data_IF_996307443690
#
_entry.id   IF_996307443690
#
_cell.length_a   1.000
_cell.length_b   1.000
_cell.length_c   1.000
_cell.angle_alpha   90.00
_cell.angle_beta   90.00
_cell.angle_gamma   90.00
#
_symmetry.space_group_name_H-M   'P 1'
#
loop_
_entity.id
_entity.type
_entity.pdbx_description
1 polymer ?
#
# COMPACT_ATOMS: atom_id res chain seq x y z
N UNK A 1 -21.27 0.19 -2.93
CA UNK A 1 -19.62 1.10 -2.15
C UNK A 1 -19.93 0.83 -0.47
N UNK A 2 -18.97 0.40 -0.51
CA UNK A 2 -18.92 0.33 1.37
C UNK A 2 -18.68 1.25 2.03
N UNK A 3 -19.30 1.50 3.35
CA UNK A 3 -19.36 2.98 3.96
C UNK A 3 -19.26 2.83 5.47
N UNK A 4 -18.74 3.58 5.91
CA UNK A 4 -18.03 3.56 7.56
C UNK A 4 -18.51 4.45 8.19
N UNK A 5 -18.75 4.27 9.54
CA UNK A 5 -18.78 5.30 10.62
C UNK A 5 -17.84 5.72 11.22
N UNK A 6 -17.45 7.10 11.34
CA UNK A 6 -16.45 7.66 12.16
C UNK A 6 -16.58 9.15 12.68
N UNK A 7 -16.50 8.80 14.04
CA UNK A 7 -16.09 9.85 15.30
C UNK A 7 -15.24 10.26 15.13
N UNK A 8 -14.70 11.63 15.20
CA UNK A 8 -13.83 12.65 15.14
C UNK A 8 -13.62 12.74 17.02
N UNK A 9 -12.51 12.67 17.86
CA UNK A 9 -12.43 12.62 19.68
C UNK A 9 -13.22 13.67 19.92
N UNK A 10 -13.30 14.64 19.35
CA UNK A 10 -13.50 15.82 20.09
C UNK A 10 -15.11 16.36 19.60
N UNK A 11 -15.77 15.00 18.68
CA UNK A 11 -17.28 15.72 18.23
C UNK A 11 -18.24 13.89 18.28
N UNK A 12 -19.12 14.39 19.24
CA UNK A 12 -19.94 13.24 19.57
C UNK A 12 -20.61 12.69 17.99
N UNK A 13 -20.90 13.56 17.70
CA UNK A 13 -21.54 12.93 15.52
C UNK A 13 -20.74 11.86 14.92
N UNK A 14 -21.51 11.00 14.91
CA UNK A 14 -20.66 9.92 13.82
C UNK A 14 -21.50 10.32 12.15
N UNK A 15 -20.20 10.46 11.25
CA UNK A 15 -19.88 10.81 9.96
C UNK A 15 -20.08 9.15 9.29
N UNK A 16 -21.05 9.46 8.64
CA UNK A 16 -20.71 8.13 7.19
C UNK A 16 -19.94 8.55 6.30
N UNK A 17 -18.54 7.32 5.98
CA UNK A 17 -17.78 7.80 4.83
C UNK A 17 -17.57 6.60 4.25
N UNK A 18 -16.98 6.87 3.15
CA UNK A 18 -16.03 6.23 2.30
C UNK A 18 -15.13 6.59 1.91
N UNK A 19 -14.14 5.34 1.74
CA UNK A 19 -13.14 5.51 1.51
C UNK A 19 -12.76 5.05 -0.16
N UNK A 20 -11.89 6.42 -0.75
CA UNK A 20 -11.00 6.81 -1.74
C UNK A 20 -9.79 6.57 -2.35
N UNK A 21 -9.04 5.50 -2.84
CA UNK A 21 -7.91 5.40 -3.48
C UNK A 21 -7.49 6.35 -4.27
N UNK A 22 -7.06 7.19 -4.05
CA UNK A 22 -6.14 8.00 -5.48
C UNK A 22 -4.07 7.85 -5.29
N UNK A 23 -4.22 8.59 -6.24
CA UNK A 23 -2.13 8.61 -5.87
C UNK A 23 -1.89 10.16 -5.67
N UNK A 24 -0.74 10.46 -5.31
CA UNK A 24 0.02 11.23 -5.45
C UNK A 24 0.97 11.45 -6.21
N UNK A 25 1.71 12.30 -7.24
CA UNK A 25 2.18 13.07 -7.85
C UNK A 25 3.60 12.02 -8.51
N UNK A 26 3.73 11.40 -7.26
CA UNK A 26 4.84 10.17 -7.38
C UNK A 26 4.77 8.44 -7.50
N UNK A 27 3.54 8.70 -7.79
CA UNK A 27 2.64 7.60 -7.85
C UNK A 27 2.30 6.42 -6.79
N UNK A 28 2.56 6.85 -5.70
CA UNK A 28 2.23 6.70 -3.79
C UNK A 28 0.80 6.72 -3.66
N UNK A 29 0.61 5.42 -2.97
CA UNK A 29 -0.97 5.59 -2.90
C UNK A 29 -1.41 6.84 -1.73
N UNK A 30 -2.59 7.27 -2.16
CA UNK A 30 -3.20 8.11 -1.51
C UNK A 30 -5.01 7.76 -0.74
N UNK A 31 -5.17 7.78 0.45
CA UNK A 31 -6.27 7.30 1.05
C UNK A 31 -7.35 8.72 1.43
N UNK A 32 -8.42 8.60 1.04
CA UNK A 32 -8.81 10.00 1.02
C UNK A 32 -10.66 9.34 1.93
N UNK A 33 -11.06 9.78 3.06
CA UNK A 33 -12.13 9.76 3.32
C UNK A 33 -12.92 10.77 3.03
N UNK A 34 -14.23 9.94 2.23
CA UNK A 34 -15.29 11.02 1.67
C UNK A 34 -16.55 11.02 2.31
N UNK A 35 -16.95 12.18 3.11
CA UNK A 35 -18.60 11.85 3.61
C UNK A 35 -19.56 11.61 2.47
N UNK A 36 -20.13 10.75 2.54
CA UNK A 36 -21.21 9.85 2.08
C UNK A 36 -22.90 10.76 2.03
N UNK A 37 -22.79 12.05 2.85
CA UNK A 37 -24.02 12.56 2.85
C UNK A 37 -24.13 13.53 1.65
N UNK A 38 -22.83 14.60 2.09
CA UNK A 38 -22.81 15.37 0.77
C UNK A 38 -21.80 15.28 -0.55
N UNK A 39 -20.97 14.18 -0.43
CA UNK A 39 -20.19 13.69 -1.19
C UNK A 39 -18.76 14.89 -1.06
N UNK A 40 -18.42 15.28 -0.08
CA UNK A 40 -17.47 16.14 0.36
C UNK A 40 -16.28 15.36 0.87
N UNK A 41 -14.99 16.21 0.78
CA UNK A 41 -14.03 15.58 1.50
C UNK A 41 -13.96 15.50 3.04
N UNK A 42 -14.18 14.43 3.54
CA UNK A 42 -14.16 14.65 5.56
C UNK A 42 -12.67 14.71 5.48
N UNK A 43 -11.61 14.18 5.19
CA UNK A 43 -10.09 14.25 5.25
C UNK A 43 -9.27 13.65 4.53
N UNK A 44 -8.01 13.52 4.19
CA UNK A 44 -7.05 12.76 3.51
C UNK A 44 -6.03 11.90 4.59
N UNK A 45 -6.29 11.07 5.02
CA UNK A 45 -6.15 10.17 5.62
C UNK A 45 -4.79 9.51 5.63
N UNK A 46 -3.67 10.17 4.71
CA UNK A 46 -2.17 9.80 4.53
C UNK A 46 -1.77 11.18 4.11
N UNK A 47 -0.33 10.80 4.36
CA UNK A 47 0.18 12.10 3.85
C UNK A 47 1.71 11.61 3.15
N UNK A 48 2.39 12.33 2.01
CA UNK A 48 3.44 11.81 1.24
C UNK A 48 4.78 12.87 1.74
N UNK A 49 5.60 11.43 1.69
CA UNK A 49 6.96 12.07 1.95
C UNK A 49 7.88 11.34 1.06
N UNK A 50 8.59 11.85 0.16
CA UNK A 50 9.07 11.33 -1.17
C UNK A 50 10.58 10.87 -0.86
N UNK A 51 11.20 11.46 0.08
CA UNK A 51 12.21 10.98 0.53
C UNK A 51 12.61 10.36 1.27
N UNK A 52 11.67 9.62 2.08
CA UNK A 52 11.53 8.62 2.87
C UNK A 52 10.92 7.13 2.49
N UNK A 53 11.85 6.14 2.41
CA UNK A 53 11.37 4.80 1.86
C UNK A 53 10.13 4.13 2.17
N UNK A 54 9.45 4.05 1.28
CA UNK A 54 8.07 3.14 1.14
C UNK A 54 8.15 2.09 0.25
N UNK A 55 7.26 0.88 0.76
CA UNK A 55 7.22 -0.37 -0.03
C UNK A 55 6.18 0.32 -1.08
N UNK A 56 5.27 -0.48 -2.33
CA UNK A 56 4.53 0.19 -2.75
C UNK A 56 3.13 -0.08 -2.34
N UNK A 57 2.96 -1.05 -1.23
CA UNK A 57 1.77 -1.51 -0.75
C UNK A 57 2.08 -0.62 0.87
N UNK A 58 2.46 0.40 0.90
CA UNK A 58 3.09 1.12 2.28
C UNK A 58 2.43 2.55 2.26
N UNK A 59 2.07 2.98 3.36
CA UNK A 59 1.53 4.25 2.96
C UNK A 59 1.81 5.12 4.61
N UNK A 60 1.97 6.26 4.61
CA UNK A 60 1.58 6.88 6.01
C UNK A 60 1.05 7.06 6.37
N UNK A 61 0.16 7.26 7.79
CA UNK A 61 -1.31 7.28 7.69
C UNK A 61 -1.03 8.73 8.89
N UNK A 62 -1.44 10.01 8.77
CA UNK A 62 -1.78 10.86 9.66
C UNK A 62 -2.72 10.46 10.46
N UNK A 63 -2.69 10.22 11.90
CA UNK A 63 -3.51 10.49 12.79
C UNK A 63 -2.80 11.52 14.04
N UNK A 64 -3.04 12.70 13.49
CA UNK A 64 -2.72 14.04 14.53
C UNK A 64 -3.50 15.50 13.93
N UNK A 65 -3.49 16.09 14.91
CA UNK A 65 -4.67 17.34 14.68
C UNK A 65 -6.17 16.94 14.23
N UNK A 66 -6.55 17.53 13.09
CA UNK A 66 -7.89 17.25 12.72
C UNK A 66 -8.09 15.55 12.28
N UNK A 67 -7.26 15.06 11.96
CA UNK A 67 -6.90 13.38 11.35
C UNK A 67 -6.73 12.60 12.93
N UNK A 68 -7.03 13.28 13.88
CA UNK A 68 -6.81 12.22 15.41
C UNK A 68 -7.73 11.30 15.34
N UNK A 69 -7.52 9.91 15.46
CA UNK A 69 -8.53 8.77 15.81
C UNK A 69 -8.17 7.90 14.05
N UNK A 70 -7.53 8.54 12.50
CA UNK A 70 -7.77 7.92 11.61
C UNK A 70 -7.24 6.96 11.39
N UNK A 71 -5.84 6.46 12.58
CA UNK A 71 -5.50 5.47 12.21
C UNK A 71 -6.01 3.98 13.14
N UNK A 72 -6.93 4.54 14.21
CA UNK A 72 -7.52 3.62 14.90
C UNK A 72 -8.72 3.13 14.31
N UNK A 73 -9.22 4.21 13.20
CA UNK A 73 -10.53 4.13 11.86
C UNK A 73 -9.93 3.17 11.09
N UNK A 74 -9.18 3.35 10.19
CA UNK A 74 -8.08 2.56 9.21
C UNK A 74 -7.93 1.27 9.48
N UNK A 75 -7.68 0.73 11.21
CA UNK A 75 -7.03 -0.49 11.31
C UNK A 75 -8.64 -1.22 12.02
N UNK A 76 -9.43 -0.79 12.30
CA UNK A 76 -10.61 -1.04 13.07
C UNK A 76 -11.18 -1.81 11.78
N UNK A 77 -11.66 -0.92 10.65
CA UNK A 77 -12.19 -1.65 9.36
C UNK A 77 -11.52 -2.32 8.70
N UNK A 78 -9.83 -2.76 9.19
CA UNK A 78 -9.31 -3.81 8.19
C UNK A 78 -8.24 -2.95 6.49
N UNK A 79 -8.43 -1.66 6.53
CA UNK A 79 -8.19 -1.11 5.76
C UNK A 79 -6.81 -0.96 5.85
N UNK A 80 -6.01 -0.50 6.72
CA UNK A 80 -4.46 -0.32 6.78
C UNK A 80 -4.16 -1.51 8.08
N UNK A 81 -2.78 -2.41 8.05
CA UNK A 81 -2.43 -2.67 9.48
C UNK A 81 -0.90 -2.39 9.28
N UNK A 82 -0.90 -1.50 10.64
CA UNK A 82 0.13 -0.85 11.35
C UNK A 82 1.28 -1.53 11.55
N UNK A 83 2.94 -1.40 10.76
CA UNK A 83 3.86 -1.82 10.87
C UNK A 83 4.80 -1.07 12.22
N UNK A 84 5.63 -1.24 12.68
CA UNK A 84 6.80 -1.09 13.76
C UNK A 84 7.04 0.38 13.42
N UNK A 85 7.62 0.55 11.93
CA UNK A 85 7.97 2.09 11.56
C UNK A 85 7.41 3.43 11.78
N UNK A 86 8.01 4.44 11.97
CA UNK A 86 7.38 5.25 12.28
C UNK A 86 8.46 6.41 11.20
N UNK A 87 7.86 7.73 10.21
CA UNK A 87 8.52 8.52 9.73
C UNK A 87 8.32 10.07 10.52
N UNK A 88 9.14 10.80 10.48
CA UNK A 88 8.83 12.14 10.78
C UNK A 88 8.50 12.82 9.68
N UNK A 89 7.03 14.14 10.13
CA UNK A 89 6.71 14.92 9.21
C UNK A 89 6.42 16.11 9.56
N UNK A 90 7.86 17.07 9.23
CA UNK A 90 7.56 18.64 10.15
C UNK A 90 7.64 17.97 11.35
N UNK A 91 6.88 18.49 12.25
CA UNK A 91 6.83 18.23 13.91
C UNK A 91 6.59 16.87 14.48
N UNK A 92 5.60 15.98 13.58
CA UNK A 92 5.14 15.00 14.13
C UNK A 92 5.46 13.86 13.67
N UNK A 93 5.33 13.05 13.48
CA UNK A 93 5.62 11.61 13.85
C UNK A 93 4.30 10.64 13.06
N UNK A 94 4.53 9.92 11.94
CA UNK A 94 3.20 9.50 11.39
C UNK A 94 3.92 7.74 11.40
N UNK A 95 2.91 6.65 11.53
CA UNK A 95 3.31 5.68 11.27
C UNK A 95 3.15 5.26 9.90
N UNK A 96 4.06 4.12 9.63
CA UNK A 96 4.27 3.65 8.59
C UNK A 96 3.43 2.34 8.12
N UNK A 97 1.95 1.95 7.45
CA UNK A 97 0.91 1.30 7.40
C UNK A 97 1.11 0.50 6.48
N UNK A 98 0.63 -0.72 5.77
CA UNK A 98 0.87 -1.75 4.76
C UNK A 98 -1.10 -1.50 4.91
N UNK A 99 -0.96 -1.14 3.32
CA UNK A 99 -2.64 -1.25 2.53
C UNK A 99 -2.65 -2.86 3.13
N UNK A 100 -4.22 -3.17 3.36
CA UNK A 100 -4.34 -4.69 3.71
C UNK A 100 -5.12 -5.13 2.36
N UNK A 101 -4.40 -6.13 1.92
CA UNK A 101 -4.73 -7.33 0.64
C UNK A 101 -6.43 -7.78 0.64
N UNK A 102 -6.55 -8.24 1.77
CA UNK A 102 -7.76 -9.09 1.83
C UNK A 102 -8.75 -7.68 2.40
N UNK A 103 -8.89 -6.38 2.42
CA UNK A 103 -10.08 -5.49 2.56
C UNK A 103 -10.59 -5.88 1.59
N UNK A 104 -11.97 -5.98 1.62
CA UNK A 104 -13.03 -6.25 0.59
C UNK A 104 -12.85 -4.83 0.03
N UNK A 105 -12.33 -3.97 0.10
CA UNK A 105 -11.98 -2.75 -1.20
C UNK A 105 -11.88 -3.14 -2.54
N UNK A 106 -11.62 -3.99 -2.87
CA UNK A 106 -10.96 -4.77 -4.39
C UNK A 106 -9.68 -3.51 -4.76
N UNK A 107 -9.46 -2.77 -4.27
CA UNK A 107 -8.39 -1.70 -4.92
C UNK A 107 -7.36 -1.95 -4.17
N UNK A 108 -6.90 -3.21 -4.31
CA UNK A 108 -5.25 -3.40 -4.39
C UNK A 108 -5.29 -3.00 -5.47
N UNK A 109 -4.38 -1.28 -5.93
CA UNK A 109 -4.56 -0.95 -7.13
C UNK A 109 -3.70 -2.28 -8.14
N UNK A 110 -4.45 -2.66 -9.06
CA UNK A 110 -3.69 -3.93 -9.83
C UNK A 110 -2.34 -3.92 -10.10
N UNK A 111 -1.15 -3.99 -9.21
CA UNK A 111 -0.20 -4.47 -8.51
C UNK A 111 -0.16 -5.72 -9.41
N UNK A 112 -1.02 -6.42 -9.15
CA UNK A 112 -0.97 -7.74 -9.93
C UNK A 112 -2.35 -8.13 -11.14
N UNK A 113 -2.25 -7.37 -12.11
CA UNK A 113 -3.40 -8.06 -12.91
C UNK A 113 -2.88 -9.51 -12.97
N UNK A 114 -3.85 -10.29 -12.62
CA UNK A 114 -4.43 -11.68 -12.87
C UNK A 114 -4.42 -12.30 -13.96
N UNK A 115 -3.87 -11.08 -15.25
CA UNK A 115 -3.50 -11.88 -16.45
C UNK A 115 -2.22 -12.93 -16.30
N UNK A 116 -2.38 -13.85 -15.42
CA UNK A 116 -1.26 -14.77 -15.98
C UNK A 116 -0.75 -14.10 -17.66
N UNK A 117 0.35 -14.32 -17.70
CA UNK A 117 0.63 -14.42 -18.67
C UNK A 117 0.89 -15.50 -19.32
N UNK A 118 -0.32 -15.65 -20.43
CA UNK A 118 -0.27 -17.26 -21.10
C UNK A 118 1.56 -17.55 -21.32
N UNK A 119 1.81 -18.58 -20.20
CA UNK A 119 3.06 -19.57 -20.39
C UNK A 119 3.00 -19.12 -21.78
N UNK A 120 3.59 -19.21 -23.20
CA UNK A 120 4.26 -19.41 -24.42
C UNK A 120 5.64 -20.24 -23.62
N UNK A 121 5.35 -21.32 -23.96
CA UNK A 121 6.62 -22.42 -23.26
C UNK A 121 7.49 -22.16 -24.30
N UNK A 122 7.73 -21.31 -25.39
CA UNK A 122 8.97 -21.19 -26.04
C UNK A 122 9.38 -19.63 -26.13
N UNK A 123 8.95 -18.43 -24.62
CA UNK A 123 9.67 -17.39 -24.32
C UNK A 123 10.76 -17.47 -23.57
N UNK A 124 12.13 -16.55 -24.08
CA UNK A 124 12.71 -16.50 -23.10
C UNK A 124 12.43 -15.98 -21.62
N UNK A 125 12.83 -15.89 -20.94
CA UNK A 125 12.75 -15.50 -19.61
C UNK A 125 12.02 -14.39 -19.54
N UNK A 126 11.18 -14.30 -18.27
CA UNK A 126 10.54 -12.70 -18.39
C UNK A 126 11.83 -11.28 -18.46
N UNK A 127 11.82 -10.32 -18.41
CA UNK A 127 12.85 -9.63 -18.60
C UNK A 127 12.48 -8.90 -17.00
N UNK A 128 13.55 -8.27 -16.20
CA UNK A 128 13.69 -8.30 -15.02
C UNK A 128 12.74 -7.28 -14.90
N UNK A 129 12.49 -6.40 -13.84
CA UNK A 129 11.10 -5.62 -13.48
C UNK A 129 12.28 -4.03 -13.26
N UNK A 130 13.62 -4.38 -12.07
CA UNK A 130 14.52 -3.60 -12.18
C UNK A 130 15.96 -4.05 -12.56
N UNK A 131 16.83 -3.42 -12.17
CA UNK A 131 18.34 -3.84 -12.46
C UNK A 131 19.08 -2.18 -11.51
N UNK A 132 19.68 -3.72 -10.86
CA UNK A 132 20.68 -2.63 -9.97
C UNK A 132 21.70 -2.14 -10.53
N UNK A 133 22.30 -0.94 -10.83
CA UNK A 133 23.05 -0.71 -11.37
C UNK A 133 24.54 -0.55 -11.19
N UNK A 134 24.72 -0.95 -9.53
CA UNK A 134 25.82 -1.40 -8.76
C UNK A 134 26.75 -2.87 -8.75
N UNK A 135 25.48 -3.73 -8.82
CA UNK A 135 25.84 -4.84 -8.37
C UNK A 135 25.26 -6.14 -9.85
N UNK A 136 24.42 -5.18 -10.76
CA UNK A 136 24.13 -6.10 -11.88
C UNK A 136 23.10 -7.26 -11.73
N UNK A 137 22.70 -7.48 -10.72
CA UNK A 137 22.05 -8.10 -10.31
C UNK A 137 20.46 -7.64 -10.29
N UNK A 138 18.84 -8.32 -10.94
CA UNK A 138 18.45 -7.91 -11.45
C UNK A 138 16.99 -8.53 -10.54
N UNK A 139 15.99 -7.72 -10.47
CA UNK A 139 14.75 -7.74 -9.27
C UNK A 139 13.41 -8.36 -10.21
N UNK A 140 12.72 -9.51 -9.57
CA UNK A 140 11.97 -10.27 -10.22
C UNK A 140 10.61 -9.94 -9.25
N UNK A 141 9.87 -9.88 -9.73
CA UNK A 141 8.63 -9.93 -9.32
C UNK A 141 7.54 -11.71 -9.07
N UNK A 142 8.21 -12.29 -8.69
CA UNK A 142 7.23 -13.93 -8.97
C UNK A 142 6.66 -14.16 -7.52
N UNK A 143 5.39 -14.42 -7.57
CA UNK A 143 4.07 -14.97 -6.74
C UNK A 143 4.13 -13.98 -5.63
N UNK A 144 4.33 -12.60 -5.66
CA UNK A 144 4.18 -11.34 -5.06
C UNK A 144 5.66 -10.99 -4.27
N UNK A 145 6.46 -11.61 -3.77
CA UNK A 145 7.86 -11.70 -3.77
C UNK A 145 8.69 -10.86 -4.75
N UNK A 146 9.64 -10.04 -4.14
CA UNK A 146 10.59 -9.45 -4.51
C UNK A 146 11.83 -10.48 -4.65
N UNK A 147 12.45 -10.37 -5.78
CA UNK A 147 13.42 -11.82 -5.65
C UNK A 147 14.84 -11.01 -6.82
N UNK A 148 16.02 -10.51 -5.74
CA UNK A 148 16.87 -9.86 -6.14
C UNK A 148 17.78 -11.29 -7.12
N UNK A 149 18.74 -11.67 -8.04
CA UNK A 149 19.17 -12.62 -8.19
C UNK A 149 20.16 -11.65 -9.51
N UNK A 150 20.93 -13.07 -10.35
CA UNK A 150 21.70 -13.03 -11.30
C UNK A 150 21.03 -13.23 -12.31
N UNK A 151 19.91 -14.16 -12.36
CA UNK A 151 18.65 -14.38 -13.78
C UNK A 151 17.58 -14.76 -12.89
N UNK A 152 16.77 -14.89 -13.71
CA UNK A 152 15.35 -15.51 -13.63
C UNK A 152 15.21 -16.95 -12.69
N UNK A 153 16.03 -17.93 -13.43
CA UNK A 153 16.15 -19.17 -12.61
C UNK A 153 16.59 -19.16 -11.23
N UNK A 154 17.61 -18.39 -11.22
CA UNK A 154 17.85 -18.44 -10.02
C UNK A 154 16.96 -17.71 -8.91
N UNK A 155 16.38 -16.85 -9.17
CA UNK A 155 14.70 -16.09 -8.43
C UNK A 155 13.91 -17.44 -8.23
N UNK A 156 13.45 -17.90 -9.19
CA UNK A 156 12.57 -19.09 -9.00
C UNK A 156 13.28 -20.09 -7.66
N UNK A 157 14.46 -20.35 -8.29
CA UNK A 157 15.17 -21.34 -6.76
C UNK A 157 14.93 -20.82 -5.31
N UNK A 158 15.48 -19.59 -5.49
CA UNK A 158 15.05 -18.68 -4.10
C UNK A 158 13.93 -18.61 -3.46
N UNK A 159 12.72 -18.56 -4.55
CA UNK A 159 11.64 -18.37 -3.90
C UNK A 159 10.79 -19.90 -3.54
N UNK A 160 11.45 -20.92 -4.15
CA UNK A 160 11.04 -22.51 -3.68
C UNK A 160 11.55 -22.96 -2.14
N UNK A 161 12.69 -21.82 -1.87
CA UNK A 161 13.70 -22.32 -1.00
C UNK A 161 12.92 -21.28 0.29
N UNK A 162 12.30 -19.88 0.14
CA UNK A 162 10.99 -19.29 1.08
C UNK A 162 10.28 -20.09 0.89
N UNK A 163 9.37 -20.26 0.41
CA UNK A 163 8.27 -21.45 0.56
C UNK A 163 8.16 -22.61 1.11
N UNK A 164 9.50 -23.24 1.39
CA UNK A 164 9.95 -24.58 1.94
C UNK A 164 9.52 -24.40 3.68
N UNK A 165 10.04 -22.99 3.94
CA UNK A 165 9.78 -22.92 5.75
C UNK A 165 8.46 -22.09 6.14
#
# INVERSE_FOLDING_TARGET
>A
MKTFSISAPWDERSTVVRVELGKYANGRTRINLIDDSDNEPYCTATTNLPDVLLLDNEVFVKDYSENEGVLDFLTTNNIVIPTDRWATSGFVDVQVCTLNPESEWGIVPNLYSDEKPEYDNNRMDPAPDQIDPVTGKCMWIIKGYRIWDSSYQDALKHLELIESF
#
